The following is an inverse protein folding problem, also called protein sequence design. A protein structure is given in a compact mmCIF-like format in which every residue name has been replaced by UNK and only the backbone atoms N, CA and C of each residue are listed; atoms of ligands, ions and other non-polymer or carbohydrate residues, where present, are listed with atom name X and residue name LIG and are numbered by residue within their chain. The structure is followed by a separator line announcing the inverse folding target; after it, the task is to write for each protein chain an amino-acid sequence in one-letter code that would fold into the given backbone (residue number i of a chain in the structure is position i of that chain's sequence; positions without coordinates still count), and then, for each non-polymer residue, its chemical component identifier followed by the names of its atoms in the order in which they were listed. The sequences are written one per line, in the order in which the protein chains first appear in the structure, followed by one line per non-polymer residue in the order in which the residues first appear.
data_IF_636023302386
#
_entry.id   IF_636023302386
#
_cell.length_a   1.000
_cell.length_b   1.000
_cell.length_c   1.000
_cell.angle_alpha   90.00
_cell.angle_beta   90.00
_cell.angle_gamma   90.00
#
_symmetry.space_group_name_H-M   'P 1'
#
loop_
_entity.id
_entity.type
_entity.pdbx_description
1 polymer ?
#
# COMPACT_ATOMS: atom_id res chain seq x y z
N UNK A 1 -9.77 14.14 -6.83
CA UNK A 1 -10.37 12.88 -5.96
C UNK A 1 -10.59 12.99 -5.16
N UNK A 2 -11.97 13.20 -3.92
CA UNK A 2 -12.22 12.88 -3.12
C UNK A 2 -11.51 12.31 -2.00
N UNK A 3 -10.58 12.78 -1.02
CA UNK A 3 -10.09 12.05 0.16
C UNK A 3 -11.21 11.87 1.00
N UNK A 4 -11.63 10.59 1.81
CA UNK A 4 -12.74 10.72 3.12
C UNK A 4 -12.27 9.91 4.08
N UNK A 5 -12.67 10.19 5.06
CA UNK A 5 -12.27 10.66 6.31
C UNK A 5 -13.51 10.16 7.64
N UNK A 6 -13.40 8.83 8.45
CA UNK A 6 -14.09 8.41 9.21
C UNK A 6 -13.90 8.07 10.63
N UNK A 7 -15.06 8.04 11.27
CA UNK A 7 -14.86 7.29 13.19
C UNK A 7 -15.99 6.65 12.82
N UNK A 8 -15.72 5.12 13.70
CA UNK A 8 -16.76 3.91 14.03
C UNK A 8 -16.56 3.70 15.64
N UNK A 9 -17.53 2.75 15.95
CA UNK A 9 -17.78 2.26 17.19
C UNK A 9 -18.23 0.70 17.37
N UNK A 10 -17.55 0.02 18.16
CA UNK A 10 -18.07 -1.50 18.22
C UNK A 10 -18.55 -2.64 19.09
N UNK A 11 -19.46 -3.22 18.97
CA UNK A 11 -20.14 -4.07 20.00
C UNK A 11 -19.63 -5.27 19.19
N UNK A 12 -18.98 -6.69 19.93
CA UNK A 12 -18.88 -8.27 19.60
C UNK A 12 -20.13 -9.03 20.05
N UNK A 13 -19.76 -10.27 19.14
CA UNK A 13 -20.47 -11.48 19.74
C UNK A 13 -19.63 -12.70 19.32
N UNK A 14 -19.26 -13.99 19.83
CA UNK A 14 -18.11 -15.02 19.40
C UNK A 14 -19.02 -15.99 18.70
N UNK A 15 -18.05 -17.09 18.34
CA UNK A 15 -18.54 -18.08 17.46
C UNK A 15 -17.90 -19.26 18.31
N UNK A 16 -18.35 -20.65 18.04
CA UNK A 16 -17.57 -21.84 17.87
C UNK A 16 -18.25 -22.93 17.65
N UNK A 17 -17.77 -24.03 16.59
CA UNK A 17 -16.40 -24.77 16.73
C UNK A 17 -16.45 -25.67 15.36
N UNK A 18 -15.22 -26.15 14.65
CA UNK A 18 -14.82 -27.31 14.05
C UNK A 18 -13.89 -28.08 14.27
N UNK A 19 -13.71 -29.23 14.27
CA UNK A 19 -12.38 -29.78 14.48
C UNK A 19 -12.34 -31.12 13.20
N UNK A 20 -11.00 -31.01 12.98
CA UNK A 20 -10.53 -31.89 11.86
C UNK A 20 -8.75 -32.78 12.40
N UNK A 21 -9.04 -34.19 12.14
CA UNK A 21 -8.03 -34.67 12.60
C UNK A 21 -7.03 -34.91 11.49
N UNK A 22 -6.01 -35.44 11.86
CA UNK A 22 -4.63 -35.66 11.39
C UNK A 22 -4.02 -37.12 10.88
N UNK A 23 -3.40 -37.41 9.68
CA UNK A 23 -2.81 -38.41 9.49
C UNK A 23 -2.04 -38.44 8.17
N UNK A 24 -0.37 -38.44 8.91
CA UNK A 24 0.85 -38.08 8.50
C UNK A 24 0.86 -39.06 7.26
N UNK A 25 1.87 -38.55 6.02
CA UNK A 25 2.47 -39.23 4.72
C UNK A 25 3.49 -38.66 4.58
N UNK A 26 4.82 -39.28 4.49
CA UNK A 26 5.97 -38.82 3.87
C UNK A 26 6.26 -37.58 2.86
N UNK A 27 7.08 -36.89 3.10
CA UNK A 27 7.05 -35.54 2.33
C UNK A 27 8.39 -35.68 0.77
N UNK A 28 7.41 -36.17 -0.23
CA UNK A 28 8.18 -35.96 -1.46
C UNK A 28 8.03 -34.28 -1.74
N UNK A 29 9.12 -33.85 -1.83
CA UNK A 29 9.26 -32.49 -2.71
C UNK A 29 8.84 -32.34 -4.28
N UNK A 30 7.22 -32.33 -4.18
CA UNK A 30 6.65 -32.35 -5.91
C UNK A 30 6.53 -30.52 -6.14
N UNK A 31 8.12 -29.61 -5.48
CA UNK A 31 8.14 -28.34 -6.07
C UNK A 31 8.67 -28.17 -7.20
N UNK A 32 7.11 -27.57 -8.51
CA UNK A 32 7.18 -27.12 -9.95
C UNK A 32 7.78 -26.02 -9.34
N UNK A 33 9.33 -25.66 -10.47
CA UNK A 33 9.86 -24.55 -10.71
C UNK A 33 9.43 -24.22 -12.07
N UNK A 34 8.53 -22.66 -11.75
CA UNK A 34 8.03 -22.34 -13.45
C UNK A 34 9.63 -21.49 -13.99
N UNK A 35 9.37 -21.74 -15.10
CA UNK A 35 10.57 -20.68 -16.15
C UNK A 35 10.01 -19.31 -15.69
N UNK A 36 11.45 -18.39 -15.13
CA UNK A 36 11.77 -17.24 -14.40
C UNK A 36 10.72 -16.35 -15.24
N UNK A 37 10.47 -15.96 -16.26
CA UNK A 37 9.30 -15.48 -17.35
C UNK A 37 8.41 -15.58 -17.06
N UNK A 38 7.50 -16.94 -16.44
CA UNK A 38 6.05 -16.96 -16.05
C UNK A 38 6.08 -16.35 -14.69
N UNK A 39 7.14 -16.88 -13.88
CA UNK A 39 7.55 -16.53 -12.15
C UNK A 39 7.12 -14.61 -12.20
N UNK A 40 7.53 -14.51 -13.37
CA UNK A 40 7.92 -12.77 -13.12
C UNK A 40 6.15 -12.42 -13.39
N UNK A 41 5.65 -12.79 -14.84
CA UNK A 41 4.16 -12.10 -15.00
C UNK A 41 3.63 -12.73 -13.90
N UNK A 42 3.75 -13.77 -13.56
CA UNK A 42 2.59 -14.20 -12.50
C UNK A 42 2.92 -13.17 -11.18
N UNK A 43 3.80 -13.02 -10.61
CA UNK A 43 3.74 -11.94 -9.63
C UNK A 43 3.09 -10.62 -10.34
N UNK A 44 3.45 -10.15 -11.28
CA UNK A 44 2.82 -8.88 -11.12
C UNK A 44 1.17 -9.27 -11.30
N UNK A 45 0.70 -10.30 -11.99
CA UNK A 45 -0.84 -10.35 -11.50
C UNK A 45 -0.93 -10.91 -10.15
N UNK A 46 -0.66 -11.26 -9.43
CA UNK A 46 -0.54 -11.21 -7.52
C UNK A 46 -0.45 -10.17 -7.31
N UNK A 47 0.05 -9.18 -7.75
CA UNK A 47 0.53 -7.75 -7.08
C UNK A 47 -0.76 -6.85 -7.64
N UNK A 48 -0.79 -6.70 -9.01
CA UNK A 48 -2.35 -6.29 -9.76
C UNK A 48 -3.58 -6.25 -8.73
N UNK A 49 -3.87 -7.07 -8.22
CA UNK A 49 -5.12 -7.30 -7.32
C UNK A 49 -4.75 -6.91 -5.97
N UNK A 50 -3.83 -6.81 -5.44
CA UNK A 50 -3.97 -6.11 -3.93
C UNK A 50 -3.71 -4.64 -3.88
N UNK A 51 -4.02 -4.61 -2.65
CA UNK A 51 -3.99 -3.79 -1.84
C UNK A 51 -3.04 -3.78 -0.95
N UNK A 52 -2.38 -2.30 -0.15
CA UNK A 52 -1.25 -2.03 0.33
C UNK A 52 -1.61 -0.72 1.36
N UNK A 53 -1.77 -1.19 2.56
CA UNK A 53 -1.92 -0.14 3.62
C UNK A 53 -0.13 0.29 4.09
N UNK A 54 -0.02 1.64 4.07
CA UNK A 54 1.08 2.39 4.15
C UNK A 54 0.60 3.49 5.57
N UNK A 55 1.55 3.48 6.81
CA UNK A 55 1.16 4.09 7.72
C UNK A 55 2.59 5.29 7.21
N UNK A 56 2.45 6.42 7.58
CA UNK A 56 3.67 7.48 7.94
C UNK A 56 3.73 7.66 9.38
N UNK A 57 4.59 7.27 9.78
CA UNK A 57 4.65 7.54 11.66
C UNK A 57 5.22 8.86 11.86
N UNK A 58 5.46 9.58 11.10
CA UNK A 58 5.79 11.14 11.10
C UNK A 58 5.10 11.87 10.43
N UNK A 59 4.22 11.66 9.48
CA UNK A 59 3.25 12.62 9.01
C UNK A 59 1.68 12.22 9.85
N UNK A 60 1.66 10.87 10.86
CA UNK A 60 0.47 10.42 10.88
C UNK A 60 -0.70 10.46 10.40
N UNK A 61 0.08 9.89 8.96
CA UNK A 61 -0.75 10.19 7.64
C UNK A 61 -1.02 8.22 7.19
N UNK A 62 -2.16 8.04 6.91
CA UNK A 62 -2.41 6.18 6.02
C UNK A 62 -3.02 6.55 4.38
N UNK A 63 -2.07 6.18 4.36
CA UNK A 63 -2.46 5.80 2.16
C UNK A 63 -2.85 4.02 2.25
N UNK A 64 -4.09 4.19 1.51
CA UNK A 64 -4.44 2.87 0.79
C UNK A 64 -4.20 2.89 -0.30
N UNK A 65 -2.90 2.40 -0.98
CA UNK A 65 -2.65 2.17 -2.28
C UNK A 65 -2.50 0.81 -3.11
N UNK A 66 -2.47 0.49 -4.36
CA UNK A 66 -2.20 -0.57 -4.97
C UNK A 66 -0.77 -0.83 -4.57
N UNK A 67 -0.68 -2.34 -4.10
CA UNK A 67 0.61 -2.96 -3.60
C UNK A 67 1.50 -3.21 -4.86
N UNK A 68 1.47 -2.87 -6.04
CA UNK A 68 2.30 -2.85 -7.48
C UNK A 68 2.75 -1.82 -7.43
N UNK A 69 1.91 0.02 -6.94
CA UNK A 69 2.52 0.68 -6.94
C UNK A 69 3.68 0.78 -5.76
N UNK A 70 3.47 0.49 -4.77
CA UNK A 70 4.56 0.19 -3.60
C UNK A 70 5.53 -0.47 -3.70
N UNK A 71 5.15 -2.00 -4.80
CA UNK A 71 6.20 -2.45 -5.32
C UNK A 71 7.38 -1.63 -6.27
N UNK A 72 6.84 -0.88 -7.39
CA UNK A 72 7.73 0.02 -8.06
C UNK A 72 8.00 0.89 -7.27
N UNK A 73 7.78 1.81 -6.18
CA UNK A 73 8.56 2.66 -5.05
C UNK A 73 10.01 1.92 -4.85
N UNK A 74 9.35 0.83 -3.70
CA UNK A 74 10.40 0.11 -3.32
C UNK A 74 11.94 -0.54 -4.48
N UNK A 75 11.41 -0.61 -5.53
CA UNK A 75 12.18 -1.06 -6.35
C UNK A 75 13.40 0.46 -6.50
N UNK A 76 12.31 1.36 -7.02
CA UNK A 76 13.25 2.96 -7.20
C UNK A 76 14.19 3.30 -5.61
N UNK A 77 13.20 2.63 -4.03
CA UNK A 77 14.14 3.03 -3.23
C UNK A 77 15.03 2.35 -2.97
N UNK A 78 15.02 0.99 -3.62
CA UNK A 78 16.32 0.01 -3.97
C UNK A 78 17.34 0.18 -4.83
N UNK A 79 17.22 1.07 -5.66
CA UNK A 79 18.22 1.32 -6.82
C UNK A 79 19.04 2.49 -5.83
N UNK A 80 18.18 4.01 -5.40
CA UNK A 80 18.61 4.64 -4.32
C UNK A 80 19.87 4.23 -2.84
N UNK A 81 19.03 3.05 -2.62
CA UNK A 81 19.89 2.75 -1.77
C UNK A 81 21.21 1.59 -1.73
N UNK A 82 21.25 1.40 -3.26
CA UNK A 82 22.02 0.29 -3.49
C UNK A 82 23.35 0.71 -4.65
N UNK A 83 22.94 2.23 -5.17
CA UNK A 83 23.53 2.78 -6.15
C UNK A 83 24.99 2.99 -5.91
N UNK A 84 26.06 2.79 -6.75
CA UNK A 84 27.31 3.18 -6.25
C UNK A 84 27.66 4.46 -6.73
N UNK A 85 27.28 5.45 -7.91
CA UNK A 85 27.64 6.35 -8.65
C UNK A 85 26.06 7.22 -7.83
N UNK A 86 26.18 8.33 -6.81
CA UNK A 86 25.58 8.90 -6.44
C UNK A 86 24.82 9.98 -7.07
N UNK A 87 25.17 10.29 -8.71
CA UNK A 87 25.18 10.98 -9.60
C UNK A 87 24.19 10.20 -10.44
N UNK A 88 24.54 9.32 -10.76
CA UNK A 88 23.02 7.92 -11.54
C UNK A 88 21.88 8.23 -11.41
N UNK A 89 21.63 8.77 -12.09
CA UNK A 89 19.86 8.87 -12.70
C UNK A 89 19.09 7.52 -12.14
N UNK A 90 17.79 7.52 -11.98
CA UNK A 90 17.25 5.94 -11.54
C UNK A 90 16.85 5.57 -13.15
N UNK A 91 16.93 4.47 -13.42
CA UNK A 91 16.65 3.67 -15.01
C UNK A 91 15.05 3.32 -14.78
N UNK A 92 14.45 3.38 -13.40
CA UNK A 92 13.01 3.00 -13.52
C UNK A 92 12.14 4.01 -13.16
N UNK A 93 11.43 4.01 -14.35
CA UNK A 93 10.84 5.28 -14.71
C UNK A 93 9.73 4.98 -13.47
N UNK A 94 8.82 6.20 -13.05
CA UNK A 94 7.61 6.79 -12.28
C UNK A 94 6.68 6.31 -13.10
N UNK A 95 5.37 5.56 -12.54
CA UNK A 95 4.30 5.19 -13.53
C UNK A 95 3.75 6.54 -13.54
N UNK A 96 2.97 6.84 -14.85
CA UNK A 96 2.19 8.08 -15.40
C UNK A 96 1.06 7.93 -13.96
N UNK A 97 0.36 9.37 -13.95
CA UNK A 97 -0.97 9.83 -13.15
C UNK A 97 -2.14 9.07 -14.18
N UNK A 98 -2.91 8.50 -13.17
CA UNK A 98 -3.90 6.93 -13.75
C UNK A 98 -4.87 7.28 -12.78
N UNK A 99 -6.73 7.56 -13.28
CA UNK A 99 -7.31 7.15 -12.61
C UNK A 99 -7.22 5.16 -11.44
N UNK A 100 -6.36 4.52 -12.17
CA UNK A 100 -6.17 3.13 -11.76
C UNK A 100 -4.99 3.23 -11.71
N UNK A 101 -3.80 3.43 -10.40
CA UNK A 101 -2.71 3.57 -10.36
C UNK A 101 -2.28 1.94 -10.41
N UNK A 102 -2.77 0.47 -10.27
CA UNK A 102 -2.45 -0.15 -10.81
C UNK A 102 -2.17 -0.86 -12.02
N UNK A 103 -2.80 -0.41 -12.48
CA UNK A 103 -2.49 -0.60 -14.25
C UNK A 103 -1.51 0.21 -14.74
N UNK A 104 -1.01 1.70 -14.07
CA UNK A 104 0.16 2.39 -14.64
C UNK A 104 1.29 1.74 -14.23
N UNK A 105 1.55 1.47 -12.76
CA UNK A 105 2.53 0.77 -12.56
C UNK A 105 2.52 -1.06 -12.93
N UNK A 106 1.88 -1.16 -13.55
CA UNK A 106 1.77 -2.84 -13.78
C UNK A 106 2.34 -2.67 -15.38
N UNK A 107 1.86 -1.39 -16.20
CA UNK A 107 2.51 -1.25 -17.53
C UNK A 107 4.30 -1.37 -17.34
N UNK A 108 4.65 -0.69 -16.64
CA UNK A 108 5.84 -0.10 -15.88
C UNK A 108 6.88 -1.72 -15.71
N UNK A 109 5.72 -2.04 -15.29
CA UNK A 109 6.88 -3.67 -15.27
C UNK A 109 6.49 -4.55 -16.50
N UNK A 110 5.79 -4.63 -17.03
CA UNK A 110 5.46 -5.14 -18.02
C UNK A 110 6.55 -4.40 -19.57
N UNK A 111 6.64 -3.32 -19.68
CA UNK A 111 7.62 -2.54 -20.16
C UNK A 111 8.93 -2.43 -20.19
N UNK A 112 9.32 -2.65 -18.54
CA UNK A 112 10.47 -2.20 -18.27
C UNK A 112 11.41 -3.41 -17.49
N UNK A 113 10.48 -4.46 -17.13
CA UNK A 113 11.00 -5.58 -16.39
C UNK A 113 12.39 -6.19 -16.32
N UNK A 114 12.91 -5.93 -17.91
CA UNK A 114 14.39 -6.08 -18.49
C UNK A 114 15.02 -5.14 -18.15
N UNK A 115 14.77 -3.81 -17.81
CA UNK A 115 15.40 -2.84 -17.87
C UNK A 115 16.98 -3.21 -16.33
N UNK A 116 18.12 -3.18 -16.84
CA UNK A 116 19.30 -3.15 -16.08
C UNK A 116 19.01 -2.01 -14.94
N UNK A 117 19.03 -2.50 -13.96
CA UNK A 117 19.11 -1.54 -12.71
C UNK A 117 20.99 -1.68 -12.50
N UNK A 118 21.43 -0.80 -12.98
CA UNK A 118 23.10 -0.33 -12.72
C UNK A 118 23.47 0.01 -11.57
N UNK A 119 24.80 -0.38 -11.10
CA UNK A 119 25.16 0.33 -9.85
C UNK A 119 25.33 -0.65 -8.93
N UNK A 120 25.79 -2.04 -8.81
CA UNK A 120 25.80 -3.17 -7.78
C UNK A 120 27.43 -3.32 -7.91
N UNK A 121 28.38 -3.61 -6.93
CA UNK A 121 29.58 -4.08 -6.76
C UNK A 121 29.53 -5.79 -7.03
N UNK A 122 30.51 -5.90 -8.23
CA UNK A 122 31.10 -7.59 -8.02
C UNK A 122 29.86 -8.53 -8.33
N UNK A 123 29.12 -8.67 -9.29
CA UNK A 123 27.88 -9.31 -9.97
C UNK A 123 27.20 -8.66 -10.88
N UNK A 124 26.57 -9.77 -11.41
CA UNK A 124 26.02 -9.31 -13.00
C UNK A 124 24.80 -8.02 -12.87
N UNK A 125 24.56 -7.32 -13.13
CA UNK A 125 23.49 -5.86 -13.22
C UNK A 125 22.19 -6.39 -13.06
N UNK A 126 21.91 -6.76 -11.63
CA UNK A 126 20.35 -6.70 -11.41
C UNK A 126 19.21 -6.57 -13.15
N UNK A 127 18.34 -6.64 -13.17
CA UNK A 127 17.15 -6.41 -13.87
C UNK A 127 15.86 -6.00 -12.79
N UNK A 128 15.25 -5.04 -13.62
CA UNK A 128 13.96 -4.58 -12.67
C UNK A 128 13.04 -5.88 -12.30
N UNK A 129 13.08 -6.86 -13.32
CA UNK A 129 12.31 -7.95 -12.62
C UNK A 129 12.85 -9.11 -11.76
N UNK A 130 14.08 -8.90 -11.30
CA UNK A 130 14.45 -9.77 -10.44
C UNK A 130 15.01 -8.68 -8.95
N UNK A 131 14.59 -7.67 -8.90
CA UNK A 131 14.71 -6.73 -7.83
C UNK A 131 13.01 -6.93 -7.96
N UNK A 132 11.94 -6.95 -8.48
CA UNK A 132 10.61 -7.47 -8.28
C UNK A 132 10.38 -8.44 -7.24
N UNK A 133 10.83 -9.70 -8.16
CA UNK A 133 11.15 -11.17 -7.61
C UNK A 133 11.32 -11.40 -6.12
N UNK A 134 12.46 -10.47 -5.94
CA UNK A 134 13.44 -10.46 -4.14
C UNK A 134 12.59 -9.86 -3.35
N UNK A 135 11.81 -8.87 -3.99
CA UNK A 135 10.93 -7.71 -2.85
C UNK A 135 9.87 -8.40 -3.04
N UNK A 136 8.99 -9.40 -3.70
CA UNK A 136 7.79 -10.26 -3.63
C UNK A 136 7.97 -10.87 -2.59
N UNK A 137 9.47 -12.34 -2.51
CA UNK A 137 9.89 -13.05 -1.69
C UNK A 137 10.24 -12.26 0.05
N UNK A 138 10.60 -11.21 -0.20
CA UNK A 138 10.29 -10.74 0.87
C UNK A 138 9.18 -10.10 2.15
N UNK A 139 8.27 -9.80 1.09
CA UNK A 139 6.93 -9.18 1.28
C UNK A 139 5.98 -10.82 1.79
N UNK A 140 6.02 -11.78 1.11
CA UNK A 140 5.30 -12.91 1.36
C UNK A 140 5.75 -13.88 2.47
N UNK A 141 7.21 -13.75 2.75
CA UNK A 141 7.44 -14.27 4.03
C UNK A 141 7.25 -13.44 5.50
N UNK A 142 6.68 -11.89 5.07
CA UNK A 142 6.43 -10.99 6.16
C UNK A 142 4.66 -10.50 6.26
N UNK A 143 3.92 -11.04 5.47
CA UNK A 143 2.66 -10.82 4.94
C UNK A 143 2.20 -12.53 6.21
N UNK A 144 2.65 -13.67 5.99
CA UNK A 144 2.61 -14.85 6.39
C UNK A 144 3.00 -14.54 8.16
N UNK A 145 3.70 -13.90 8.58
CA UNK A 145 3.58 -13.31 10.08
C UNK A 145 2.84 -11.98 10.11
N UNK A 146 1.97 -11.50 9.57
CA UNK A 146 1.28 -10.32 9.69
C UNK A 146 0.08 -10.87 11.38
N UNK A 147 0.36 -9.56 11.61
CA UNK A 147 -0.65 -10.01 12.76
C UNK A 147 -1.51 -8.55 12.89
N UNK A 148 -2.90 -9.24 13.11
CA UNK A 148 -4.19 -8.24 12.96
C UNK A 148 -3.86 -7.32 14.03
N UNK A 149 -4.44 -6.13 13.70
CA UNK A 149 -4.56 -5.13 14.66
C UNK A 149 -5.81 -5.40 15.76
N UNK A 150 -4.60 -5.01 16.89
CA UNK A 150 -5.47 -5.61 18.21
C UNK A 150 -6.05 -3.80 18.68
N UNK A 151 -7.16 -3.90 18.86
CA UNK A 151 -7.62 -2.61 19.70
C UNK A 151 -7.28 -1.05 18.45
N UNK A 152 -6.66 -0.18 18.99
CA UNK A 152 -5.78 0.88 18.54
C UNK A 152 -4.70 0.59 17.81
N UNK A 153 -4.11 -0.57 17.97
CA UNK A 153 -2.28 -0.90 17.44
C UNK A 153 -2.45 -1.88 15.84
N UNK A 154 -1.79 -0.75 15.58
CA UNK A 154 -1.51 -1.38 13.93
C UNK A 154 0.04 -2.10 14.18
N UNK A 155 -0.10 -3.01 13.40
CA UNK A 155 1.31 -4.11 13.18
C UNK A 155 1.94 -4.05 12.01
N UNK A 156 2.91 -4.56 11.95
CA UNK A 156 3.78 -4.00 10.20
C UNK A 156 5.17 -4.16 10.47
N UNK A 157 5.70 -4.84 8.98
CA UNK A 157 7.37 -4.22 8.87
C UNK A 157 7.31 -2.53 8.52
N UNK A 158 8.56 -2.70 9.15
CA UNK A 158 9.32 -1.36 8.36
C UNK A 158 9.23 -1.79 6.61
N UNK A 159 9.64 -0.21 6.30
CA UNK A 159 9.65 0.09 4.79
C UNK A 159 10.94 -0.25 4.14
N UNK A 160 12.24 0.19 4.62
CA UNK A 160 13.62 0.20 4.39
C UNK A 160 13.88 -1.64 5.02
N UNK A 161 13.24 -2.04 5.82
CA UNK A 161 13.09 -3.44 6.58
C UNK A 161 13.02 -4.60 5.16
N UNK A 162 12.41 -3.87 4.29
CA UNK A 162 12.03 -4.99 3.08
C UNK A 162 13.42 -4.87 1.84
N UNK A 163 13.94 -3.63 1.61
CA UNK A 163 15.15 -3.37 1.17
C UNK A 163 15.96 -4.01 1.94
N UNK A 164 16.21 -3.95 3.35
CA UNK A 164 17.77 -3.86 3.92
C UNK A 164 17.29 -5.48 4.51
N UNK A 165 18.17 -6.51 4.97
CA UNK A 165 17.82 -7.30 5.62
C UNK A 165 17.51 -6.38 7.23
N UNK A 166 17.14 -6.79 7.89
CA UNK A 166 16.66 -6.36 9.31
C UNK A 166 17.73 -6.60 10.11
N UNK A 167 18.32 -6.51 10.82
CA UNK A 167 19.07 -6.71 12.09
C UNK A 167 18.81 -7.59 12.99
N UNK A 168 19.36 -7.62 13.80
CA UNK A 168 19.28 -9.28 15.03
C UNK A 168 17.94 -8.42 15.39
N UNK A 169 16.60 -9.14 15.47
CA UNK A 169 15.46 -8.72 15.83
C UNK A 169 13.79 -9.24 15.05
N UNK A 170 12.80 -8.99 15.64
CA UNK A 170 11.81 -9.18 14.81
C UNK A 170 11.67 -7.63 13.99
N UNK A 171 10.94 -8.12 12.59
CA UNK A 171 10.99 -6.34 11.95
C UNK A 171 9.33 -6.59 11.82
N UNK A 172 8.41 -6.63 13.37
CA UNK A 172 7.28 -6.56 13.46
C UNK A 172 7.68 -5.58 14.09
N UNK A 173 7.04 -4.17 13.49
CA UNK A 173 6.69 -2.76 14.94
C UNK A 173 5.40 -2.69 14.47
N UNK A 174 5.33 -2.03 16.00
CA UNK A 174 3.80 -0.98 16.02
C UNK A 174 3.50 -0.20 16.32
N UNK A 175 2.59 1.06 16.10
CA UNK A 175 2.26 1.67 16.64
C UNK A 175 0.53 1.93 16.91
N UNK A 176 0.44 2.54 18.31
CA UNK A 176 -0.74 3.04 18.53
C UNK A 176 -1.71 4.46 18.07
N UNK A 177 -3.00 4.52 17.23
CA UNK A 177 -3.31 5.09 16.54
C UNK A 177 -4.69 6.08 17.42
N UNK A 178 -4.61 7.29 17.81
CA UNK A 178 -5.88 7.80 18.29
C UNK A 178 -7.32 7.64 17.71
N UNK A 179 -8.12 8.27 18.77
CA UNK A 179 -8.94 8.08 18.26
C UNK A 179 -10.31 8.20 16.89
N UNK A 180 -9.45 9.03 16.36
CA UNK A 180 -9.58 9.49 14.69
C UNK A 180 -8.73 8.24 13.82
N UNK A 181 -7.74 7.61 13.94
CA UNK A 181 -7.27 6.75 13.21
C UNK A 181 -7.88 5.10 13.73
N UNK A 182 -9.12 5.00 14.64
CA UNK A 182 -9.84 3.96 14.51
C UNK A 182 -10.55 3.55 13.87
N UNK A 183 -11.01 4.52 12.81
CA UNK A 183 -11.71 4.59 11.90
C UNK A 183 -11.81 3.69 10.30
N UNK A 184 -10.17 3.71 10.51
CA UNK A 184 -9.69 2.78 9.06
C UNK A 184 -9.38 1.75 9.39
N UNK A 185 -8.87 1.26 11.04
CA UNK A 185 -8.36 0.31 11.56
C UNK A 185 -9.00 -1.12 10.66
N UNK A 186 -10.44 -0.99 10.02
CA UNK A 186 -11.15 -2.33 9.22
C UNK A 186 -9.83 -2.02 8.00
N UNK A 187 -9.59 -1.40 7.34
CA UNK A 187 -9.08 -1.44 5.96
C UNK A 187 -7.90 -2.05 6.56
N UNK A 188 -7.10 -1.66 7.69
CA UNK A 188 -5.78 -2.27 8.18
C UNK A 188 -5.79 -3.72 8.31
N UNK A 189 -7.17 -4.35 8.47
CA UNK A 189 -7.40 -5.58 8.84
C UNK A 189 -7.69 -6.48 7.32
N UNK A 190 -8.32 -5.93 6.57
CA UNK A 190 -8.47 -6.39 5.19
C UNK A 190 -7.87 -6.20 3.80
N UNK A 191 -6.50 -5.15 4.18
CA UNK A 191 -5.07 -5.47 3.09
C UNK A 191 -4.35 -6.23 3.27
N UNK A 192 -3.86 -6.55 2.04
CA UNK A 192 -3.28 -7.71 1.93
C UNK A 192 -1.59 -7.27 2.65
N UNK A 193 -1.05 -6.46 2.32
CA UNK A 193 0.00 -5.92 3.05
C UNK A 193 0.09 -4.46 3.70
N UNK A 194 0.68 -4.58 5.13
CA UNK A 194 0.77 -3.01 5.58
C UNK A 194 2.03 -3.11 6.30
N UNK A 195 2.31 -1.86 6.14
CA UNK A 195 4.07 -1.20 6.12
C UNK A 195 3.66 0.22 7.00
N UNK A 196 4.62 0.49 7.46
CA UNK A 196 5.27 1.42 8.23
C UNK A 196 6.36 2.31 7.09
N UNK A 197 6.63 3.13 7.31
CA UNK A 197 7.09 4.55 6.77
C UNK A 197 7.51 5.60 7.23
N UNK A 198 8.53 6.70 6.99
CA UNK A 198 8.55 7.29 7.65
C UNK A 198 8.75 7.95 6.39
N UNK A 199 8.30 9.94 6.63
CA UNK A 199 8.28 11.04 5.51
C UNK A 199 8.04 10.65 3.95
N UNK A 200 7.26 9.84 3.93
CA UNK A 200 7.07 9.64 2.41
C UNK A 200 6.34 10.46 1.54
N UNK A 201 5.82 12.10 2.31
CA UNK A 201 5.27 12.54 1.82
C UNK A 201 4.30 12.15 0.62
N UNK A 202 3.31 12.99 -0.31
CA UNK A 202 2.15 12.88 -0.62
C UNK A 202 1.77 11.53 -1.61
N UNK A 203 1.25 10.03 -1.06
CA UNK A 203 1.16 9.05 -2.11
C UNK A 203 -0.20 9.38 -3.18
N UNK A 204 -0.83 9.97 -2.73
CA UNK A 204 -1.89 10.22 -3.76
C UNK A 204 -2.06 11.77 -3.72
N UNK A 205 -2.16 12.17 -5.36
CA UNK A 205 -2.86 13.73 -5.42
C UNK A 205 -3.50 13.47 -6.27
N UNK A 206 -4.56 14.91 -6.48
CA UNK A 206 -5.62 15.01 -7.20
C UNK A 206 -5.65 15.55 -8.46
N UNK A 207 -5.85 14.81 -9.72
CA UNK A 207 -5.65 14.96 -10.89
C UNK A 207 -5.43 16.14 -11.80
N UNK A 208 -6.72 16.92 -11.02
CA UNK A 208 -6.92 18.16 -11.95
C UNK A 208 -6.20 19.67 -11.36
N UNK A 209 -4.94 19.40 -10.42
CA UNK A 209 -4.29 20.27 -10.12
C UNK A 209 -3.22 20.89 -11.21
N UNK A 210 -3.32 22.23 -11.30
CA UNK A 210 -2.00 22.95 -12.12
C UNK A 210 -1.09 22.89 -11.20
N UNK A 211 0.34 22.19 -11.57
CA UNK A 211 1.31 22.19 -10.93
C UNK A 211 1.86 23.31 -11.44
N UNK A 212 2.10 24.43 -9.52
CA UNK A 212 2.41 25.76 -9.56
C UNK A 212 1.10 26.91 -8.68
N UNK A 213 0.08 26.23 -8.48
CA UNK A 213 -0.79 27.18 -7.42
C UNK A 213 -0.15 27.21 -6.35
N UNK A 214 0.52 28.80 -5.30
CA UNK A 214 0.79 28.70 -4.01
C UNK A 214 -0.11 28.37 -3.16
N UNK A 215 -1.14 27.92 -3.52
CA UNK A 215 -2.54 27.01 -2.32
C UNK A 215 -1.55 25.35 -1.81
N UNK A 216 -1.85 25.63 -0.47
CA UNK A 216 -1.41 24.47 0.21
C UNK A 216 -3.11 23.48 0.81
N UNK A 217 -3.86 23.87 -0.32
CA UNK A 217 -5.36 23.27 0.78
C UNK A 217 -5.64 21.83 -0.45
N UNK A 218 -4.69 21.54 -1.33
CA UNK A 218 -4.78 20.22 -1.60
C UNK A 218 -3.81 19.40 -0.63
N UNK A 219 -2.72 20.06 -0.05
CA UNK A 219 -2.51 19.07 0.99
C UNK A 219 -2.88 18.45 2.16
N UNK A 220 -2.73 16.58 2.38
CA UNK A 220 -3.69 16.84 3.51
C UNK A 220 -3.03 17.04 4.79
N UNK A 221 -3.67 17.33 5.90
CA UNK A 221 -2.86 17.92 6.90
C UNK A 221 -2.39 16.54 7.93
N UNK A 222 -0.83 16.72 8.66
CA UNK A 222 -0.59 15.77 9.06
C UNK A 222 -1.19 15.82 11.03
N UNK A 223 -1.12 14.87 11.16
CA UNK A 223 -1.02 14.90 12.86
C UNK A 223 -2.63 14.27 13.66
N UNK A 224 -3.45 14.24 12.15
CA UNK A 224 -4.74 13.64 11.92
C UNK A 224 -4.98 12.72 12.36
N UNK A 225 -4.03 11.53 12.24
CA UNK A 225 -4.74 10.25 12.06
C UNK A 225 -4.90 9.57 10.73
N UNK A 226 -5.10 10.32 9.83
CA UNK A 226 -6.30 10.08 8.56
C UNK A 226 -6.01 9.23 7.85
N UNK A 227 -6.75 8.87 7.23
CA UNK A 227 -6.88 7.70 5.59
C UNK A 227 -6.77 8.57 4.53
N UNK A 228 -5.50 8.48 3.37
CA UNK A 228 -6.21 8.41 2.09
C UNK A 228 -6.16 7.46 0.94
N UNK A 229 -7.50 7.10 0.65
CA UNK A 229 -7.79 5.84 0.07
C UNK A 229 -7.66 6.39 -1.28
N UNK A 230 -6.51 5.46 -2.70
CA UNK A 230 -7.58 5.64 -3.99
C UNK A 230 -8.42 4.70 -4.12
N UNK A 231 -8.96 5.25 -4.91
CA UNK A 231 -10.88 4.92 -5.11
C UNK A 231 -10.94 3.19 -5.55
N UNK A 232 -9.86 3.24 -6.51
CA UNK A 232 -9.73 1.80 -7.09
C UNK A 232 -9.57 0.84 -5.67
N UNK A 233 -8.37 0.92 -4.34
CA UNK A 233 -8.32 0.22 -3.57
C UNK A 233 -9.53 -0.01 -2.79
N UNK A 234 -9.93 1.36 -2.39
CA UNK A 234 -11.64 1.49 -1.71
C UNK A 234 -12.50 0.29 -2.76
N UNK A 235 -12.75 0.26 -3.59
CA UNK A 235 -13.58 -0.50 -4.62
C UNK A 235 -13.54 -2.30 -3.99
N UNK A 236 -11.87 -2.05 -4.54
CA UNK A 236 -11.34 -3.45 -4.39
C UNK A 236 -11.79 -3.95 -3.31
N UNK A 237 -11.58 -3.30 -2.33
CA UNK A 237 -11.59 -4.39 -0.72
C UNK A 237 -13.08 -4.16 -0.54
N UNK A 238 -13.67 -3.17 -0.92
CA UNK A 238 -15.82 -3.43 -0.81
C UNK A 238 -16.37 -4.47 -1.05
N UNK A 239 -16.05 -4.58 -2.76
CA UNK A 239 -15.84 -5.67 -3.43
C UNK A 239 -16.00 -6.97 -3.24
N UNK A 240 -14.73 -7.06 -3.04
CA UNK A 240 -14.21 -8.63 -2.33
C UNK A 240 -14.08 -9.04 -1.13
N UNK A 241 -14.21 -8.13 -0.43
CA UNK A 241 -14.45 -8.39 1.22
C UNK A 241 -15.69 -8.59 1.89
N UNK A 242 -16.25 -7.14 0.97
CA UNK A 242 -17.90 -7.18 1.70
C UNK A 242 -18.93 -7.47 0.66
N UNK A 243 -18.87 -7.38 -0.33
CA UNK A 243 -19.63 -7.61 -1.46
C UNK A 243 -20.58 -6.44 -1.94
N UNK A 244 -19.85 -4.88 -1.10
CA UNK A 244 -20.44 -4.00 -1.90
C UNK A 244 -19.66 -3.09 -2.63
N UNK A 245 -20.43 -1.62 -2.91
CA UNK A 245 -19.45 -0.43 -4.07
C UNK A 245 -19.68 0.59 -3.55
N UNK A 246 -18.52 1.17 -3.60
CA UNK A 246 -18.07 2.75 -3.40
C UNK A 246 -19.23 3.69 -4.16
N UNK A 247 -20.03 3.26 -5.31
CA UNK A 247 -21.02 3.81 -6.03
C UNK A 247 -22.09 4.73 -4.88
N UNK A 248 -22.35 4.01 -3.59
CA UNK A 248 -23.22 5.33 -2.67
C UNK A 248 -22.10 5.93 -1.72
N UNK A 249 -21.02 5.98 -2.10
CA UNK A 249 -20.24 6.87 -1.29
C UNK A 249 -20.48 8.72 -2.27
N UNK A 250 -20.62 9.01 -3.25
CA UNK A 250 -21.26 10.08 -3.54
C UNK A 250 -22.18 10.58 -2.80
N UNK A 251 -23.30 9.54 -2.41
CA UNK A 251 -24.79 10.48 -1.77
C UNK A 251 -24.27 10.62 -0.34
N UNK A 252 -22.66 10.42 0.07
CA UNK A 252 -22.46 11.22 1.63
C UNK A 252 -21.96 10.15 2.78
N UNK A 253 -22.70 8.89 2.11
CA UNK A 253 -22.80 7.47 3.28
C UNK A 253 -22.41 5.97 2.47
N UNK A 254 -21.61 5.12 2.84
CA UNK A 254 -22.07 3.86 2.94
C UNK A 254 -21.45 2.95 3.59
N UNK A 255 -22.52 2.07 3.79
CA UNK A 255 -22.69 1.03 3.89
C UNK A 255 -20.85 0.05 4.14
N UNK A 256 -20.34 -0.12 4.95
CA UNK A 256 -18.78 -0.94 4.77
C UNK A 256 -19.11 -2.47 5.75
N UNK A 257 -19.14 -3.54 5.17
CA UNK A 257 -19.27 -4.97 5.79
C UNK A 257 -21.20 -4.38 6.62
N UNK A 258 -21.28 -6.10 7.45
CA UNK A 258 -22.67 -5.92 8.03
C UNK A 258 -22.71 -4.59 9.20
N UNK A 259 -21.81 -4.15 9.74
CA UNK A 259 -22.35 -3.34 11.17
C UNK A 259 -21.70 -1.74 10.71
N UNK A 260 -20.52 -1.09 10.16
CA UNK A 260 -19.97 0.12 10.05
C UNK A 260 -20.74 0.84 8.62
N UNK A 261 -21.14 2.07 8.97
CA UNK A 261 -21.32 2.95 8.28
C UNK A 261 -20.43 4.05 7.90
N UNK A 262 -19.95 4.45 7.07
CA UNK A 262 -18.80 5.45 6.69
C UNK A 262 -19.67 6.29 5.90
N UNK A 263 -19.71 7.47 6.95
CA UNK A 263 -20.00 8.71 6.07
C UNK A 263 -18.96 9.95 5.71
N UNK A 264 -19.19 10.98 4.98
CA UNK A 264 -18.77 11.77 4.27
C UNK A 264 -18.48 12.74 5.46
N UNK A 265 -18.03 12.95 6.22
CA UNK A 265 -17.95 14.67 7.45
C UNK A 265 -17.00 15.12 6.59
N UNK A 266 -16.96 16.41 7.56
CA UNK A 266 -16.01 17.74 6.97
C UNK A 266 -15.33 18.20 6.40
N UNK A 267 -15.02 18.68 5.48
CA UNK A 267 -13.74 19.03 4.39
C UNK A 267 -12.54 18.77 5.80
N UNK A 268 -11.73 18.21 5.39
CA UNK A 268 -10.08 18.29 6.22
C UNK A 268 -9.57 19.41 5.92
N UNK A 269 -9.42 20.20 4.87
CA UNK A 269 -8.52 20.79 4.03
C UNK A 269 -8.77 22.10 4.62
N UNK A 270 -7.56 22.91 4.58
CA UNK A 270 -7.68 24.48 5.21
C UNK A 270 -8.29 24.65 4.01
N UNK A 271 -9.63 25.80 4.14
CA UNK A 271 -9.94 26.39 3.60
C UNK A 271 -9.59 27.86 2.81
N UNK A 272 -9.55 27.53 1.41
CA UNK A 272 -8.75 28.55 0.63
C UNK A 272 -9.71 29.42 -0.22
N UNK A 273 -9.55 30.51 -0.41
CA UNK A 273 -10.44 31.46 -1.03
C UNK A 273 -9.67 31.28 -2.51
N UNK A 274 -9.95 30.70 -3.64
CA UNK A 274 -9.90 30.65 -4.89
C UNK A 274 -10.50 31.19 -5.43
N UNK A 275 -11.02 32.77 -5.33
CA UNK A 275 -12.02 33.79 -6.11
C UNK A 275 -10.78 34.90 -6.68
N UNK A 276 -9.72 34.51 -6.40
CA UNK A 276 -9.08 35.33 -7.28
C UNK A 276 -7.49 35.08 -8.20
N UNK A 277 -7.79 34.63 -9.36
CA UNK A 277 -6.74 34.13 -10.12
C UNK A 277 -7.65 33.77 -11.44
N UNK A 278 -8.28 34.74 -11.92
CA UNK A 278 -8.92 35.27 -13.50
C UNK A 278 -7.97 36.52 -13.78
N UNK A 279 -6.64 36.53 -13.75
CA UNK A 279 -6.34 37.99 -14.78
C UNK A 279 -5.29 37.69 -15.64
#
# INVERSE_FOLDING_TARGET
MLVCYYKAREIALRPENYKAGWHATGFYSTKQSFPRAQQYQQAILDFVDQVAFLYDVEAKLAWLVPSISLLLHLCQVYFHTKKLDQAAPCPIPFAKVSANGSKAAEEVFRVHGETVVAGMKGGGEPRLGEILLRLQWSLDGRVQKRQNPKGSTVFGPEMMDMIQRPGAGSCLKFEDVTDEGKAWMRFVQEADIVVFCRGLGNAIEPQDMKSGSPCSCHQVPNDRHLLVAHNWCLEKIMTTRFGKSIKNLQRGSCVFGDNYVWKMDNWPFNMCDHTLSTS
#
